data_IF_147753559354
#
_entry.id   IF_147753559354
#
_cell.length_a   1.000
_cell.length_b   1.000
_cell.length_c   1.000
_cell.angle_alpha   90.00
_cell.angle_beta   90.00
_cell.angle_gamma   90.00
#
_symmetry.space_group_name_H-M   'P 1'
#
loop_
_entity.id
_entity.type
_entity.pdbx_description
1 polymer ?
#
# COMPACT_ATOMS: atom_id res chain seq x y z
N UNK A 1 -3.63 19.26 0.63
CA UNK A 1 -4.32 19.03 -0.18
C UNK A 1 -4.22 18.51 -2.00
N UNK A 2 -5.17 17.47 -2.18
CA UNK A 2 -5.27 17.09 -3.89
C UNK A 2 -5.23 18.03 -5.18
N UNK A 3 -4.54 17.95 -6.06
CA UNK A 3 -5.04 18.29 -7.25
C UNK A 3 -6.63 18.86 -7.18
N UNK A 4 -6.73 20.44 -7.59
CA UNK A 4 -8.49 20.72 -7.55
C UNK A 4 -9.40 20.69 -8.77
N UNK A 5 -8.63 19.51 -9.79
CA UNK A 5 -9.00 19.46 -11.36
C UNK A 5 -9.55 17.65 -10.74
N UNK A 6 -8.37 17.04 -10.73
CA UNK A 6 -8.11 15.24 -10.74
C UNK A 6 -8.15 14.81 -9.68
N UNK A 7 -8.17 15.26 -8.30
CA UNK A 7 -8.17 14.93 -6.77
C UNK A 7 -6.63 14.03 -6.69
N UNK A 8 -6.86 12.87 -5.93
CA UNK A 8 -5.88 12.26 -5.75
C UNK A 8 -5.35 11.01 -6.61
N UNK A 9 -4.19 10.90 -6.76
CA UNK A 9 -3.51 10.28 -8.04
C UNK A 9 -4.30 8.54 -7.77
N UNK A 10 -4.12 8.04 -6.83
CA UNK A 10 -4.61 6.61 -6.20
C UNK A 10 -5.60 6.13 -5.77
N UNK A 11 -6.81 7.14 -5.65
CA UNK A 11 -7.84 7.03 -5.30
C UNK A 11 -9.20 7.98 -6.29
N UNK A 12 -10.38 7.08 -6.24
CA UNK A 12 -11.31 7.76 -6.90
C UNK A 12 -12.20 8.77 -5.91
N UNK A 13 -12.94 9.59 -6.51
CA UNK A 13 -13.58 10.54 -5.73
C UNK A 13 -14.50 9.57 -4.37
N UNK A 14 -14.88 8.43 -4.81
CA UNK A 14 -16.02 7.70 -3.99
C UNK A 14 -14.72 6.72 -3.07
N UNK A 15 -13.64 7.41 -2.98
CA UNK A 15 -12.56 6.16 -1.91
C UNK A 15 -11.74 4.71 -2.31
N UNK A 16 -12.60 4.64 -3.80
CA UNK A 16 -11.82 3.15 -4.09
C UNK A 16 -10.86 3.43 -5.00
N UNK A 17 -10.04 2.12 -5.44
CA UNK A 17 -8.37 2.35 -6.08
C UNK A 17 -9.15 2.75 -7.60
N UNK A 18 -8.11 4.11 -7.69
CA UNK A 18 -7.95 4.09 -9.08
C UNK A 18 -7.60 3.14 -10.27
N UNK A 19 -7.68 3.74 -11.43
CA UNK A 19 -7.29 2.90 -12.19
C UNK A 19 -5.40 2.84 -12.40
N UNK A 20 -4.81 3.89 -12.44
CA UNK A 20 -3.57 4.18 -11.84
C UNK A 20 -2.87 2.94 -10.97
N UNK A 21 -4.04 3.13 -9.95
CA UNK A 21 -3.25 2.33 -8.97
C UNK A 21 -3.17 0.71 -8.86
N UNK A 22 -4.40 0.43 -9.68
CA UNK A 22 -4.71 -0.88 -9.95
C UNK A 22 -3.31 -1.80 -11.22
N UNK A 23 -3.26 -0.38 -11.80
CA UNK A 23 -1.79 -1.07 -12.95
C UNK A 23 -0.53 -1.27 -12.23
N UNK A 24 -0.99 0.40 -10.88
CA UNK A 24 1.01 -0.07 -10.30
C UNK A 24 0.62 -0.97 -9.57
N UNK A 25 -0.50 -1.72 -8.79
CA UNK A 25 -0.30 -3.00 -8.34
C UNK A 25 0.15 -4.06 -9.01
N UNK A 26 -0.53 -4.22 -10.21
CA UNK A 26 -0.39 -5.45 -11.33
C UNK A 26 1.25 -5.45 -12.11
N UNK A 27 1.85 -3.99 -12.03
CA UNK A 27 2.74 -4.30 -12.63
C UNK A 27 4.45 -3.89 -12.03
N UNK A 28 4.15 -3.63 -11.11
CA UNK A 28 5.40 -2.93 -10.19
C UNK A 28 5.48 -3.67 -8.78
N UNK A 29 6.54 -4.34 -8.33
CA UNK A 29 6.67 -5.39 -7.27
C UNK A 29 6.66 -4.12 -6.23
N UNK A 30 7.38 -3.49 -6.69
CA UNK A 30 7.98 -2.00 -5.56
C UNK A 30 7.80 -1.12 -6.33
N UNK A 31 7.00 -0.02 -5.51
CA UNK A 31 7.45 1.37 -6.25
C UNK A 31 7.54 2.07 -4.99
N UNK A 32 8.10 4.05 -5.69
CA UNK A 32 8.63 4.42 -4.53
C UNK A 32 8.95 6.13 -5.33
N UNK A 33 8.95 7.37 -4.42
CA UNK A 33 8.74 8.37 -5.07
C UNK A 33 9.76 8.78 -6.11
N UNK A 34 11.32 8.21 -5.87
CA UNK A 34 12.44 8.49 -6.95
C UNK A 34 13.46 7.30 -6.49
N UNK A 35 14.11 7.24 -7.42
CA UNK A 35 15.17 5.80 -7.11
C UNK A 35 15.88 5.71 -6.07
N UNK A 36 16.39 6.98 -5.56
CA UNK A 36 17.59 6.77 -4.34
C UNK A 36 17.23 6.61 -3.37
N UNK A 37 15.73 6.54 -3.01
CA UNK A 37 15.14 5.37 -2.01
C UNK A 37 15.56 4.22 -1.89
N UNK A 38 16.02 3.58 -2.90
CA UNK A 38 16.05 1.87 -2.73
C UNK A 38 17.91 2.45 -2.28
N UNK A 39 18.03 2.89 -1.74
CA UNK A 39 19.09 3.43 -1.74
C UNK A 39 19.85 3.36 0.23
N UNK A 40 18.46 3.91 0.46
CA UNK A 40 18.10 3.45 2.10
C UNK A 40 18.07 2.09 2.42
N UNK A 41 18.18 1.08 1.71
CA UNK A 41 18.00 -0.18 1.95
C UNK A 41 19.54 -0.87 1.58
N UNK A 42 20.05 -1.88 2.44
CA UNK A 42 21.18 -2.62 2.42
C UNK A 42 20.74 -3.07 0.46
N UNK A 43 21.75 -3.56 -0.11
CA UNK A 43 21.51 -4.14 -1.73
C UNK A 43 21.35 -5.98 -1.41
N UNK A 44 21.71 -6.48 -0.19
CA UNK A 44 21.02 -7.99 -0.03
C UNK A 44 19.59 -7.92 1.11
N UNK A 45 18.97 -6.62 1.13
CA UNK A 45 17.73 -6.30 1.67
C UNK A 45 16.54 -7.12 0.58
N UNK A 46 15.84 -7.69 1.55
CA UNK A 46 14.53 -8.71 1.50
C UNK A 46 13.25 -7.71 1.62
N UNK A 47 12.77 -6.96 0.45
CA UNK A 47 11.27 -5.88 0.42
C UNK A 47 10.15 -7.39 0.80
N UNK A 48 9.34 -7.03 1.67
CA UNK A 48 8.21 -8.07 2.37
C UNK A 48 6.84 -7.43 2.00
N UNK A 49 5.61 -6.92 1.78
CA UNK A 49 4.59 -6.71 1.70
C UNK A 49 3.96 -6.70 2.79
N UNK A 50 4.08 -5.93 3.39
CA UNK A 50 2.95 -6.30 5.11
C UNK A 50 1.85 -7.04 4.55
N UNK A 51 1.30 -8.06 5.87
CA UNK A 51 0.29 -9.05 5.52
C UNK A 51 -0.74 -8.54 5.40
N UNK A 52 -1.58 -7.49 5.99
CA UNK A 52 -2.49 -6.57 5.80
C UNK A 52 -3.09 -5.60 4.94
N UNK A 53 -1.97 -5.29 4.15
CA UNK A 53 -2.04 -4.41 2.59
C UNK A 53 -3.37 -4.53 1.70
N UNK A 54 -4.15 -6.14 2.02
CA UNK A 54 -5.25 -6.38 1.09
C UNK A 54 -6.10 -8.02 1.95
N UNK A 55 -7.20 -6.79 2.96
CA UNK A 55 -7.74 -7.32 3.83
C UNK A 55 -8.94 -7.40 2.56
N UNK A 56 -9.18 -8.58 2.43
CA UNK A 56 -10.48 -9.23 1.66
C UNK A 56 -11.75 -8.86 2.20
N UNK A 57 -12.69 -9.04 1.55
CA UNK A 57 -14.25 -8.51 2.63
C UNK A 57 -14.54 -9.87 3.19
N UNK A 58 -13.82 -10.73 3.32
CA UNK A 58 -13.69 -12.13 4.36
C UNK A 58 -12.62 -12.39 5.59
N UNK A 59 -11.79 -11.42 5.32
CA UNK A 59 -10.88 -11.15 6.11
C UNK A 59 -11.59 -10.74 7.66
N UNK A 60 -11.22 -11.00 8.61
CA UNK A 60 -12.01 -11.06 10.07
C UNK A 60 -10.35 -10.70 10.59
N UNK A 61 -10.51 -9.02 10.97
CA UNK A 61 -9.23 -8.01 11.64
C UNK A 61 -9.42 -9.03 13.23
N UNK A 62 -8.39 -9.32 13.50
CA UNK A 62 -8.44 -9.98 14.86
C UNK A 62 -7.50 -9.19 16.01
N UNK A 63 -8.63 -8.36 16.59
CA UNK A 63 -8.12 -7.47 17.72
C UNK A 63 -6.67 -7.86 17.97
N UNK A 64 -5.53 -6.95 17.73
CA UNK A 64 -4.51 -7.86 18.79
C UNK A 64 -4.42 -7.61 20.72
N UNK A 65 -5.44 -6.40 21.11
CA UNK A 65 -6.09 -6.74 22.37
C UNK A 65 -6.22 -8.23 23.05
N UNK A 66 -7.04 -9.03 22.37
CA UNK A 66 -6.98 -10.26 22.41
C UNK A 66 -6.14 -11.29 22.86
N UNK A 67 -4.76 -11.27 22.46
CA UNK A 67 -3.43 -11.28 22.66
C UNK A 67 -2.63 -10.95 24.01
N UNK A 68 -3.55 -9.71 24.31
CA UNK A 68 -2.63 -9.15 25.51
C UNK A 68 -2.49 -10.17 27.03
N UNK A 69 -2.46 -11.10 26.95
CA UNK A 69 -2.75 -11.82 28.30
C UNK A 69 -1.48 -13.38 28.07
N UNK A 70 -0.17 -12.91 27.91
CA UNK A 70 0.52 -13.78 29.11
C UNK A 70 2.13 -12.46 29.01
#
# INVERSE_FOLDING_TARGET
>A
MFNKSFGATFLTDRGQESAFAYHIHQYADVYTSKPENFLLYPPEAWLHVPFDIKIMPHHVKVSSSLFKNE
#
